data_IF_305185764076
#
_entry.id   IF_305185764076
#
_cell.length_a   1.000
_cell.length_b   1.000
_cell.length_c   1.000
_cell.angle_alpha   90.00
_cell.angle_beta   90.00
_cell.angle_gamma   90.00
#
_symmetry.space_group_name_H-M   'P 1'
#
loop_
_entity.id
_entity.type
_entity.pdbx_description
1 polymer ?
#
# COMPACT_ATOMS: atom_id res chain seq x y z
N UNK A 1 -3.28 -13.61 33.41
CA UNK A 1 -2.77 -14.17 32.01
C UNK A 1 -3.64 -15.14 30.59
N UNK A 2 -3.32 -14.08 29.81
CA UNK A 2 -4.55 -14.11 28.99
C UNK A 2 -4.34 -15.60 27.89
N UNK A 3 -5.08 -16.45 27.59
CA UNK A 3 -4.82 -17.81 26.53
C UNK A 3 -5.07 -16.77 25.67
N UNK A 4 -3.65 -17.02 24.27
CA UNK A 4 -3.95 -16.64 23.18
C UNK A 4 -4.93 -17.67 23.00
N UNK A 5 -5.96 -17.29 21.87
CA UNK A 5 -6.92 -18.27 21.40
C UNK A 5 -6.20 -19.32 20.44
N UNK A 6 -6.39 -20.69 19.91
CA UNK A 6 -6.11 -21.59 18.87
C UNK A 6 -6.61 -21.18 17.75
N UNK A 7 -6.49 -19.92 17.31
CA UNK A 7 -6.49 -19.45 15.90
C UNK A 7 -5.54 -19.35 14.86
N UNK A 8 -5.86 -19.92 13.75
CA UNK A 8 -4.47 -19.74 13.50
C UNK A 8 -4.11 -18.14 12.52
N UNK A 9 -3.07 -18.38 12.78
CA UNK A 9 -2.51 -16.73 12.55
C UNK A 9 -2.29 -16.21 10.84
N UNK A 10 -2.40 -15.95 9.82
CA UNK A 10 -2.39 -15.56 8.74
C UNK A 10 -1.41 -14.86 8.51
N UNK A 11 0.27 -15.32 8.56
CA UNK A 11 1.38 -14.36 8.04
C UNK A 11 1.14 -13.35 6.66
N UNK A 12 1.58 -12.32 7.00
CA UNK A 12 1.25 -11.11 5.71
C UNK A 12 2.54 -10.88 5.97
N UNK A 13 3.30 -10.45 4.22
CA UNK A 13 4.78 -9.93 4.11
C UNK A 13 3.68 -8.63 3.63
N UNK A 14 4.91 -7.54 3.54
CA UNK A 14 4.45 -6.18 3.89
C UNK A 14 5.23 -5.78 2.11
N UNK A 15 5.86 -6.10 1.99
CA UNK A 15 7.31 -6.02 1.24
C UNK A 15 6.61 -6.72 0.00
N UNK A 16 6.16 -6.92 -1.10
CA UNK A 16 5.19 -7.89 -2.30
C UNK A 16 5.56 -6.61 -3.51
N UNK A 17 7.07 -6.08 -3.06
CA UNK A 17 7.03 -5.36 -4.56
C UNK A 17 7.96 -5.84 -5.87
N UNK A 18 7.71 -5.14 -6.99
CA UNK A 18 7.94 -6.00 -7.68
C UNK A 18 9.68 -6.81 -8.16
N UNK A 19 10.47 -6.05 -7.57
CA UNK A 19 11.89 -6.71 -7.27
C UNK A 19 11.72 -7.99 -6.52
N UNK A 20 10.77 -7.96 -6.04
CA UNK A 20 10.33 -9.51 -5.02
C UNK A 20 9.71 -10.62 -5.17
N UNK A 21 9.24 -10.50 -6.70
CA UNK A 21 8.42 -11.09 -7.40
C UNK A 21 9.09 -11.45 -9.07
N UNK A 22 9.93 -12.45 -8.82
CA UNK A 22 11.31 -13.14 -10.40
C UNK A 22 10.00 -13.97 -11.22
N UNK A 23 10.54 -13.38 -12.38
CA UNK A 23 9.68 -14.13 -13.24
C UNK A 23 10.21 -15.19 -14.18
N UNK A 24 10.33 -15.92 -14.72
CA UNK A 24 10.24 -17.05 -15.86
C UNK A 24 11.12 -16.65 -16.94
N UNK A 25 11.75 -17.37 -17.92
CA UNK A 25 11.56 -16.75 -19.24
C UNK A 25 10.23 -16.68 -19.79
N UNK A 26 9.39 -17.86 -19.42
CA UNK A 26 7.96 -17.53 -20.16
C UNK A 26 7.14 -16.42 -19.81
N UNK A 27 7.72 -15.12 -18.74
CA UNK A 27 7.27 -14.12 -17.72
C UNK A 27 5.92 -14.85 -17.17
N UNK A 28 6.04 -15.61 -16.34
CA UNK A 28 5.52 -16.17 -15.36
C UNK A 28 5.80 -15.90 -14.11
N UNK A 29 5.00 -16.35 -12.70
CA UNK A 29 5.35 -15.77 -11.67
C UNK A 29 6.72 -16.99 -11.04
N UNK A 30 8.08 -16.97 -11.08
CA UNK A 30 8.51 -18.37 -10.32
C UNK A 30 8.74 -18.63 -9.13
N UNK A 31 9.09 -17.77 -8.10
CA UNK A 31 8.71 -17.67 -6.68
C UNK A 31 8.13 -16.12 -6.26
N UNK A 32 8.18 -15.94 -5.19
CA UNK A 32 8.03 -14.37 -4.19
C UNK A 32 8.69 -15.07 -3.25
N UNK A 33 9.82 -14.08 -3.17
CA UNK A 33 10.91 -13.98 -2.30
C UNK A 33 10.82 -12.71 -1.15
N UNK A 34 12.19 -13.09 -0.65
CA UNK A 34 12.03 -11.57 0.35
C UNK A 34 11.18 -11.28 1.35
N UNK A 35 11.21 -12.26 2.29
CA UNK A 35 9.84 -12.60 3.57
C UNK A 35 10.63 -11.72 4.76
N UNK A 36 11.40 -11.51 4.87
CA UNK A 36 12.01 -10.71 6.29
C UNK A 36 10.73 -9.08 6.65
N UNK A 37 9.63 -9.23 5.91
CA UNK A 37 8.94 -8.28 6.09
C UNK A 37 7.42 -8.90 6.25
N UNK A 38 7.37 -9.80 7.04
CA UNK A 38 6.43 -10.62 7.32
C UNK A 38 6.16 -10.39 8.96
N UNK A 39 5.09 -10.15 8.76
CA UNK A 39 4.49 -9.64 10.11
C UNK A 39 2.62 -10.48 10.41
N UNK A 40 3.01 -10.84 11.51
CA UNK A 40 1.80 -11.11 12.22
C UNK A 40 0.58 -10.22 11.80
N UNK A 41 -0.86 -10.38 11.58
CA UNK A 41 -1.72 -9.69 11.42
C UNK A 41 -2.34 -8.78 12.25
N UNK A 42 -1.60 -7.82 12.50
CA UNK A 42 -2.18 -6.45 13.54
C UNK A 42 -3.38 -5.90 12.93
N UNK A 43 -4.43 -7.01 12.86
CA UNK A 43 -6.02 -6.15 12.72
C UNK A 43 -6.62 -5.11 12.32
N UNK A 44 -5.79 -4.97 10.58
CA UNK A 44 -5.94 -3.87 10.02
C UNK A 44 -5.50 -4.54 8.86
N UNK A 45 -6.11 -4.34 7.53
CA UNK A 45 -6.45 -4.54 6.16
C UNK A 45 -5.79 -2.78 5.55
N UNK A 46 -5.02 -2.30 6.64
CA UNK A 46 -4.37 -0.81 6.36
C UNK A 46 -2.64 -1.30 5.85
N UNK A 47 -2.10 -2.01 5.70
CA UNK A 47 -0.97 -2.13 5.49
C UNK A 47 -0.38 -2.71 3.46
N UNK A 48 -1.16 -3.16 2.91
CA UNK A 48 -1.60 -3.50 1.90
C UNK A 48 -0.85 -2.71 0.61
N UNK A 49 -0.37 -1.93 0.38
CA UNK A 49 -0.34 -1.17 -0.83
C UNK A 49 0.87 -0.25 -1.21
N UNK A 50 2.24 -0.37 -0.39
CA UNK A 50 3.08 0.89 -0.18
C UNK A 50 4.07 -0.15 -1.51
N UNK A 51 4.17 -1.80 -1.44
CA UNK A 51 5.81 -1.97 -2.25
C UNK A 51 5.24 -2.29 -4.01
N UNK A 52 3.99 -2.37 -4.26
CA UNK A 52 3.81 -2.91 -5.30
C UNK A 52 3.54 -1.75 -6.65
N UNK A 53 3.48 -0.45 -6.13
CA UNK A 53 2.90 0.73 -6.87
C UNK A 53 3.52 2.09 -7.03
N UNK A 54 4.84 2.29 -5.99
CA UNK A 54 5.91 3.05 -5.67
C UNK A 54 7.03 2.83 -6.62
N UNK A 55 7.42 3.11 -7.96
CA UNK A 55 8.64 3.48 -8.45
C UNK A 55 9.56 4.22 -7.21
N UNK A 56 10.57 3.64 -6.54
CA UNK A 56 11.35 4.36 -5.90
C UNK A 56 12.00 5.33 -6.32
N UNK A 57 11.88 6.70 -5.95
CA UNK A 57 12.26 8.14 -6.62
C UNK A 57 13.45 8.13 -7.02
N UNK A 58 14.34 7.49 -7.04
CA UNK A 58 15.56 7.80 -7.08
C UNK A 58 16.33 7.94 -8.19
N UNK A 59 15.64 9.36 -9.00
CA UNK A 59 16.19 10.14 -10.43
C UNK A 59 15.55 11.28 -10.31
N UNK A 60 14.74 12.20 -9.80
CA UNK A 60 14.63 13.59 -10.23
C UNK A 60 14.61 14.50 -8.67
N UNK A 61 14.70 15.68 -8.65
CA UNK A 61 14.60 16.58 -7.98
C UNK A 61 13.38 16.46 -6.89
N UNK A 62 14.14 16.35 -5.43
CA UNK A 62 13.27 15.26 -4.77
C UNK A 62 11.16 16.21 -3.98
N UNK A 63 11.26 17.27 -4.65
CA UNK A 63 9.57 17.75 -4.42
C UNK A 63 9.05 17.67 -5.97
N UNK A 64 8.96 17.48 -6.88
CA UNK A 64 8.86 17.18 -8.21
C UNK A 64 8.86 15.76 -8.36
N UNK A 65 9.48 15.06 -8.06
CA UNK A 65 9.91 13.82 -7.97
C UNK A 65 8.32 13.22 -7.50
N UNK A 66 8.34 13.96 -6.22
CA UNK A 66 7.00 13.24 -4.93
C UNK A 66 5.95 13.47 -5.31
N UNK A 67 6.07 14.98 -5.73
CA UNK A 67 4.50 15.00 -6.38
C UNK A 67 3.64 14.45 -7.70
N UNK A 68 4.59 14.01 -8.62
CA UNK A 68 4.25 13.21 -9.67
C UNK A 68 4.69 11.66 -9.26
N UNK A 69 5.08 11.04 -8.36
CA UNK A 69 5.38 9.98 -7.45
C UNK A 69 3.82 9.46 -7.53
N UNK A 70 2.92 10.25 -6.25
CA UNK A 70 2.25 10.69 -5.57
C UNK A 70 0.47 10.35 -6.83
N UNK A 71 0.62 11.07 -7.61
CA UNK A 71 -0.16 10.96 -8.69
C UNK A 71 -0.35 9.85 -9.43
N UNK A 72 1.25 9.39 -9.82
CA UNK A 72 1.47 8.12 -10.82
C UNK A 72 1.12 7.03 -9.32
N UNK A 73 0.96 7.05 -8.15
CA UNK A 73 0.85 6.25 -7.04
C UNK A 73 -0.80 5.81 -7.45
N UNK A 74 -1.81 6.89 -7.17
CA UNK A 74 -2.76 6.93 -7.02
C UNK A 74 -3.99 6.58 -8.50
N UNK A 75 -3.09 6.92 -9.43
CA UNK A 75 -3.04 5.98 -10.88
C UNK A 75 -2.90 4.75 -10.87
N UNK A 76 -2.02 4.11 -10.72
CA UNK A 76 -1.50 2.94 -10.14
C UNK A 76 -2.26 1.90 -9.91
N UNK A 77 -2.70 2.77 -8.65
CA UNK A 77 -3.42 2.05 -7.76
C UNK A 77 -4.75 1.20 -8.39
N UNK A 78 -5.35 2.32 -8.60
CA UNK A 78 -6.66 1.79 -9.32
C UNK A 78 -6.79 0.87 -10.11
N UNK A 79 -5.81 1.16 -11.17
CA UNK A 79 -5.25 -0.35 -12.27
C UNK A 79 -5.28 -1.61 -11.30
N UNK A 80 -4.46 -1.37 -10.30
CA UNK A 80 -4.30 -2.32 -9.36
C UNK A 80 -5.73 -3.00 -8.51
N UNK A 81 -6.48 -2.00 -8.07
CA UNK A 81 -7.80 -2.56 -7.44
C UNK A 81 -8.29 -3.16 -8.60
N UNK A 82 -8.70 -2.84 -9.82
CA UNK A 82 -9.06 -3.53 -10.69
C UNK A 82 -8.72 -4.61 -10.95
N UNK A 83 -7.72 -4.77 -11.01
CA UNK A 83 -6.57 -6.09 -11.83
C UNK A 83 -7.25 -7.14 -10.44
N UNK A 84 -6.88 -6.70 -8.96
CA UNK A 84 -7.40 -7.51 -7.83
C UNK A 84 -8.78 -7.90 -7.39
N UNK A 85 -9.83 -7.19 -7.75
CA UNK A 85 -11.00 -7.51 -7.64
C UNK A 85 -11.63 -8.48 -8.97
N UNK A 86 -11.07 -8.66 -10.13
CA UNK A 86 -10.71 -9.51 -11.09
C UNK A 86 -10.57 -11.06 -10.30
N UNK A 87 -9.19 -10.84 -10.05
CA UNK A 87 -8.73 -12.14 -9.35
C UNK A 87 -9.33 -12.51 -8.12
N UNK A 88 -9.67 -11.35 -7.35
CA UNK A 88 -10.90 -12.17 -6.27
C UNK A 88 -11.77 -12.82 -6.47
N UNK A 89 -12.34 -11.95 -7.47
CA UNK A 89 -13.74 -12.84 -7.97
C UNK A 89 -13.52 -14.46 -8.81
N UNK A 90 -12.79 -14.33 -9.73
CA UNK A 90 -12.20 -15.44 -10.13
C UNK A 90 -12.03 -16.66 -8.85
N UNK A 91 -11.09 -16.21 -7.88
CA UNK A 91 -10.80 -17.13 -6.99
C UNK A 91 -11.78 -17.47 -5.74
N UNK A 92 -13.06 -16.25 -5.90
CA UNK A 92 -14.01 -16.99 -5.13
C UNK A 92 -14.76 -18.02 -5.65
N UNK A 93 -15.16 -17.86 -7.14
CA UNK A 93 -15.84 -18.84 -8.15
C UNK A 93 -15.48 -19.99 -7.98
N UNK A 94 -13.78 -20.03 -7.85
CA UNK A 94 -13.19 -21.33 -7.98
C UNK A 94 -13.32 -22.20 -6.43
N UNK A 95 -14.27 -21.56 -5.27
CA UNK A 95 -14.18 -22.09 -3.85
C UNK A 95 -12.63 -21.78 -3.29
N UNK A 96 -11.34 -20.41 -4.02
CA UNK A 96 -10.29 -20.76 -3.44
C UNK A 96 -10.13 -19.69 -2.47
N UNK A 97 -11.20 -18.75 -2.46
CA UNK A 97 -10.97 -17.60 -1.49
C UNK A 97 -12.00 -17.41 -0.77
N UNK A 98 -12.40 -16.96 0.05
CA UNK A 98 -13.80 -16.45 0.72
C UNK A 98 -14.26 -15.44 0.51
N UNK A 99 -15.28 -15.02 0.36
CA UNK A 99 -15.68 -12.98 0.14
C UNK A 99 -14.96 -12.65 1.34
N UNK A 100 -15.18 -13.19 2.85
CA UNK A 100 -14.51 -12.09 3.84
C UNK A 100 -13.25 -12.09 3.76
N UNK A 101 -12.46 -12.50 2.92
CA UNK A 101 -11.16 -12.50 2.67
C UNK A 101 -10.61 -11.58 1.38
N UNK A 102 -11.45 -10.92 1.01
CA UNK A 102 -11.15 -10.22 0.20
C UNK A 102 -10.35 -8.91 0.64
N UNK A 103 -9.37 -8.26 0.05
CA UNK A 103 -8.69 -7.07 0.30
C UNK A 103 -9.00 -5.61 -0.21
N UNK A 104 -9.48 -6.28 -1.55
CA UNK A 104 -9.59 -4.78 -2.75
C UNK A 104 -10.77 -3.76 -2.14
N UNK A 105 -11.87 -4.07 -0.75
CA UNK A 105 -13.30 -3.50 -0.46
C UNK A 105 -11.81 -2.31 0.95
N UNK A 106 -11.70 -3.26 1.68
CA UNK A 106 -10.72 -2.96 2.58
C UNK A 106 -9.97 -1.25 2.16
N UNK A 107 -9.06 -1.96 0.87
CA UNK A 107 -7.83 -1.16 -0.15
C UNK A 107 -8.63 0.17 -0.19
N UNK A 108 -9.66 -0.03 -0.83
CA UNK A 108 -10.26 1.10 -1.38
C UNK A 108 -10.54 1.84 -0.31
N UNK A 109 -11.40 1.56 1.13
CA UNK A 109 -11.43 2.34 2.06
C UNK A 109 -10.58 2.89 2.50
N UNK A 110 -9.66 2.05 2.89
CA UNK A 110 -8.50 2.91 3.31
C UNK A 110 -8.05 4.17 2.60
N UNK A 111 -7.86 3.87 1.32
CA UNK A 111 -7.21 5.30 0.12
C UNK A 111 -8.57 6.27 0.82
N UNK A 112 -9.50 6.11 0.35
CA UNK A 112 -10.72 7.15 0.68
C UNK A 112 -10.81 7.56 1.57
N UNK A 113 -10.46 6.90 3.11
CA UNK A 113 -10.65 7.70 4.52
C UNK A 113 -8.96 8.26 4.48
N UNK A 114 -8.42 8.22 3.89
CA UNK A 114 -6.91 8.65 3.75
C UNK A 114 -5.69 7.89 4.97
N UNK A 115 -6.47 6.78 5.92
CA UNK A 115 -5.99 6.04 6.05
C UNK A 115 -4.46 5.99 5.50
N UNK A 116 -4.63 4.84 4.63
CA UNK A 116 -3.57 4.67 3.94
C UNK A 116 -2.34 5.61 3.89
N UNK A 117 -2.56 6.64 3.49
CA UNK A 117 -1.56 8.20 3.57
C UNK A 117 -0.93 7.87 4.57
N UNK A 118 -1.76 7.62 6.23
CA UNK A 118 -0.70 7.80 7.44
C UNK A 118 0.14 6.39 7.64
N UNK A 119 -0.54 4.95 7.53
CA UNK A 119 0.20 3.58 7.37
C UNK A 119 1.74 4.21 6.26
N UNK A 120 1.66 4.92 4.96
CA UNK A 120 2.29 5.34 4.23
C UNK A 120 3.44 6.11 4.58
N UNK A 121 3.11 7.17 4.98
CA UNK A 121 4.01 8.25 5.85
C UNK A 121 4.92 7.11 7.02
N UNK A 122 4.06 6.47 7.71
CA UNK A 122 4.98 6.13 9.26
C UNK A 122 6.19 5.04 8.23
N UNK A 123 5.82 4.74 7.21
CA UNK A 123 6.53 3.61 6.46
C UNK A 123 8.13 4.22 6.24
N UNK A 124 7.74 5.57 5.29
CA UNK A 124 8.12 6.06 4.53
C UNK A 124 9.22 7.36 4.70
N UNK A 125 10.74 7.94 5.20
CA UNK A 125 10.87 8.73 6.06
C UNK A 125 11.56 9.56 4.68
N UNK A 126 11.62 9.33 3.78
CA UNK A 126 11.75 10.15 2.59
C UNK A 126 10.93 10.60 1.98
N UNK A 127 9.64 9.91 2.22
CA UNK A 127 8.44 10.84 1.53
C UNK A 127 7.31 11.34 2.67
N UNK A 128 8.17 11.58 3.92
CA UNK A 128 7.16 11.86 5.14
C UNK A 128 7.27 13.13 4.99
N UNK A 129 7.46 14.16 5.04
CA UNK A 129 7.18 15.54 5.02
C UNK A 129 6.26 15.89 4.03
N UNK A 130 6.44 15.42 2.54
CA UNK A 130 4.99 15.81 2.14
C UNK A 130 4.10 15.14 1.78
N UNK A 131 4.10 13.79 2.01
CA UNK A 131 2.82 13.08 2.29
C UNK A 131 1.92 13.93 3.60
N UNK A 132 2.87 14.15 4.86
CA UNK A 132 2.51 15.26 5.97
C UNK A 132 1.23 16.50 5.36
N UNK A 133 1.89 17.08 4.70
CA UNK A 133 1.51 18.63 4.55
C UNK A 133 0.62 18.57 3.13
N UNK A 134 0.66 16.89 2.21
CA UNK A 134 -0.36 17.30 1.61
C UNK A 134 -1.96 16.09 1.66
N UNK A 135 -1.66 15.41 2.46
CA UNK A 135 -2.03 14.24 2.65
C UNK A 135 -2.96 14.39 4.70
N UNK A 136 -2.05 14.22 4.85
CA UNK A 136 -2.78 14.14 6.81
C UNK A 136 -2.97 15.13 7.33
N UNK A 137 -2.08 16.63 7.14
CA UNK A 137 -2.15 17.67 7.76
C UNK A 137 -3.82 18.26 7.42
N UNK A 138 -3.82 18.12 6.11
CA UNK A 138 -5.14 18.55 5.66
C UNK A 138 -6.45 18.08 6.59
N UNK A 139 -6.08 16.39 6.97
CA UNK A 139 -7.56 16.09 7.21
C UNK A 139 -7.17 16.07 8.22
N UNK A 140 -6.33 16.69 9.35
CA UNK A 140 -6.82 16.58 11.29
C UNK A 140 -6.80 18.22 11.76
N UNK A 141 -6.31 18.82 11.01
CA UNK A 141 -6.21 20.66 10.69
C UNK A 141 -6.46 21.28 10.15
N UNK A 142 -7.28 20.90 8.82
CA UNK A 142 -7.88 21.76 7.58
C UNK A 142 -6.84 22.64 6.82
N UNK A 143 -7.06 23.70 6.31
CA UNK A 143 -6.70 24.12 5.36
C UNK A 143 -5.30 24.95 5.94
N UNK A 144 -4.09 24.77 5.97
CA UNK A 144 -3.41 25.47 6.57
C UNK A 144 -3.39 26.60 6.17
N UNK A 145 -2.83 28.01 6.48
CA UNK A 145 -3.03 29.42 6.29
C UNK A 145 -2.48 30.29 6.32
N UNK A 146 -0.40 29.59 6.39
CA UNK A 146 0.40 29.95 5.62
C UNK A 146 0.97 29.45 4.86
N UNK A 147 1.74 30.49 4.06
CA UNK A 147 2.62 30.35 2.77
C UNK A 147 3.30 29.00 3.12
N UNK A 148 3.12 27.95 1.92
CA UNK A 148 4.34 26.67 2.20
C UNK A 148 5.61 27.08 2.13
N UNK A 149 6.57 26.73 3.02
CA UNK A 149 8.08 27.47 3.19
C UNK A 149 8.85 26.64 1.78
N UNK A 150 8.12 25.99 1.22
CA UNK A 150 8.90 25.36 -0.51
C UNK A 150 8.44 26.33 -1.29
N UNK A 151 7.77 27.42 -1.02
CA UNK A 151 7.39 28.82 -1.96
C UNK A 151 8.44 29.93 -1.46
N UNK A 152 9.38 29.38 -0.78
CA UNK A 152 10.46 30.91 -0.23
C UNK A 152 11.57 30.47 -1.32
#
# INVERSE_FOLDING_TARGET
MGIFGNGSFKLWCDDLRSGNVPLNKDSKIAAVVDWEHTLPPLNSPMHHLGGFLLKSPNASPRKIALRTGVRSFEFRLETFLKAMIIREDEAISKGQLNSNQRLSGPMRESRKSGDFWIAYAARNNFAFDAIYWQKIDRRFFGSTTYPDPAHA
#
